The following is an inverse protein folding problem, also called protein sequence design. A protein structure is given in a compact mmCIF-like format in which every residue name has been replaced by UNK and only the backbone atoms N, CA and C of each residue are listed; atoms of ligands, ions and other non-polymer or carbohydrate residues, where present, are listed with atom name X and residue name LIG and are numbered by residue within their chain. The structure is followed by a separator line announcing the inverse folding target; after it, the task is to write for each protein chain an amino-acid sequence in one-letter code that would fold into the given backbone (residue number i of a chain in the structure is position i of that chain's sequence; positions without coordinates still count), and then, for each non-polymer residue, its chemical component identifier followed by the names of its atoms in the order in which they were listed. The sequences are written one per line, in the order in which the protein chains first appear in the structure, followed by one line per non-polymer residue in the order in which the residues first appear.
data_IF_809880556454
#
_entry.id   IF_809880556454
#
_cell.length_a   1.000
_cell.length_b   1.000
_cell.length_c   1.000
_cell.angle_alpha   90.00
_cell.angle_beta   90.00
_cell.angle_gamma   90.00
#
_symmetry.space_group_name_H-M   'P 1'
#
loop_
_entity.id
_entity.type
_entity.pdbx_description
1 polymer ?
#
# COMPACT_ATOMS: atom_id res chain seq x y z
N UNK A 1 1.45 -12.45 -5.29
CA UNK A 1 0.40 -12.64 -5.68
C UNK A 1 -0.30 -12.75 -4.61
N UNK A 2 -0.14 -12.46 -2.74
CA UNK A 2 -1.29 -12.61 -1.62
C UNK A 2 -1.70 -11.27 -1.97
N UNK A 3 -1.11 -10.03 -2.15
CA UNK A 3 -1.59 -8.50 -1.49
C UNK A 3 -3.10 -8.18 -2.65
N UNK A 4 -3.29 -9.04 -3.45
CA UNK A 4 -4.71 -8.70 -4.40
C UNK A 4 -5.89 -9.39 -3.83
N UNK A 5 -5.16 -10.76 -3.47
CA UNK A 5 -6.20 -11.08 -2.85
C UNK A 5 -7.18 -10.74 -1.09
N UNK A 6 -6.40 -10.21 -1.00
CA UNK A 6 -6.79 -9.20 0.19
C UNK A 6 -7.77 -8.20 -0.09
N UNK A 7 -7.32 -6.84 -1.37
CA UNK A 7 -8.22 -6.37 -1.62
C UNK A 7 -9.35 -6.22 -2.80
N UNK A 8 -9.33 -7.83 -3.04
CA UNK A 8 -10.91 -8.56 -3.73
C UNK A 8 -11.43 -8.90 -2.21
N UNK A 9 -11.10 -9.42 -1.37
CA UNK A 9 -12.17 -10.05 -0.11
C UNK A 9 -12.52 -8.47 0.24
N UNK A 10 -11.85 -7.35 0.60
CA UNK A 10 -12.14 -6.17 1.03
C UNK A 10 -13.10 -5.35 0.13
N UNK A 11 -13.27 -5.37 -0.95
CA UNK A 11 -14.18 -5.15 -2.42
C UNK A 11 -15.61 -5.98 -1.94
N UNK A 12 -15.42 -7.36 -1.62
CA UNK A 12 -16.54 -7.91 -1.17
C UNK A 12 -17.14 -7.64 -0.34
N UNK A 13 -16.17 -7.54 1.09
CA UNK A 13 -16.80 -7.15 2.18
C UNK A 13 -17.39 -5.88 2.49
N UNK A 14 -16.82 -5.11 1.72
CA UNK A 14 -17.53 -3.46 0.94
C UNK A 14 -18.79 -3.58 0.23
N UNK A 15 -18.73 -4.55 -0.41
CA UNK A 15 -20.30 -4.49 -1.23
C UNK A 15 -21.58 -5.20 -0.26
N UNK A 16 -20.91 -6.15 0.27
CA UNK A 16 -22.09 -6.83 1.03
C UNK A 16 -22.58 -6.00 2.17
N UNK A 17 -21.52 -4.74 2.64
CA UNK A 17 -22.05 -3.76 4.12
C UNK A 17 -23.10 -2.93 3.09
N UNK A 18 -23.25 -3.09 1.40
CA UNK A 18 -24.34 -1.38 0.52
C UNK A 18 -26.19 -2.41 0.90
N UNK A 19 -26.21 -1.90 2.18
CA UNK A 19 -27.87 -1.72 1.79
C UNK A 19 -28.87 -1.53 0.53
N UNK A 20 -29.95 -2.26 -0.02
CA UNK A 20 -30.97 -1.49 -0.60
C UNK A 20 -31.90 -0.88 0.14
N UNK A 21 -31.27 0.98 0.02
CA UNK A 21 -31.98 1.62 1.11
C UNK A 21 -31.76 3.21 0.84
N UNK A 22 -32.99 3.85 1.95
CA UNK A 22 -32.63 5.69 1.23
C UNK A 22 -31.02 5.70 1.37
N UNK A 23 -31.21 7.20 0.01
CA UNK A 23 -30.19 7.49 -0.19
C UNK A 23 -29.14 8.05 1.25
N UNK A 24 -29.64 8.74 2.36
CA UNK A 24 -28.93 8.61 3.70
C UNK A 24 -28.55 7.48 4.33
N UNK A 25 -28.93 6.46 4.11
CA UNK A 25 -27.51 5.37 4.62
C UNK A 25 -27.17 4.33 3.70
N UNK A 26 -27.14 5.07 2.16
CA UNK A 26 -26.09 4.69 1.47
C UNK A 26 -24.99 5.91 1.76
N UNK A 27 -25.02 6.81 2.06
CA UNK A 27 -24.40 7.76 2.67
C UNK A 27 -23.44 7.58 3.95
N UNK A 28 -24.02 6.65 5.06
CA UNK A 28 -23.48 6.51 6.23
C UNK A 28 -22.96 4.82 5.99
N UNK A 29 -22.87 4.15 5.51
CA UNK A 29 -22.45 3.14 4.51
C UNK A 29 -21.33 3.80 4.20
N UNK A 30 -21.55 4.65 2.87
CA UNK A 30 -20.34 5.07 2.47
C UNK A 30 -18.71 5.86 3.33
N UNK A 31 -19.80 6.06 4.23
CA UNK A 31 -18.76 6.67 4.91
C UNK A 31 -17.82 5.94 6.29
N UNK A 32 -18.73 4.90 6.62
CA UNK A 32 -18.38 3.93 7.53
C UNK A 32 -16.78 3.15 6.43
N UNK A 33 -17.49 2.79 5.07
CA UNK A 33 -16.37 2.37 4.37
C UNK A 33 -15.23 2.76 4.15
N UNK A 34 -15.12 4.23 4.05
CA UNK A 34 -14.24 5.09 4.01
C UNK A 34 -13.04 5.00 5.12
N UNK A 35 -13.51 4.66 6.41
CA UNK A 35 -12.60 4.77 7.64
C UNK A 35 -12.40 3.25 7.67
N UNK A 36 -12.75 2.20 7.32
CA UNK A 36 -12.22 1.45 7.59
C UNK A 36 -11.22 1.10 6.49
N UNK A 37 -11.41 1.34 5.05
CA UNK A 37 -10.27 1.67 4.23
C UNK A 37 -9.17 2.51 4.44
N UNK A 38 -8.83 3.51 5.14
CA UNK A 38 -8.28 4.23 5.70
C UNK A 38 -7.32 3.40 6.64
N UNK A 39 -8.22 2.67 7.95
CA UNK A 39 -7.94 2.19 9.17
C UNK A 39 -6.76 1.06 8.36
N UNK A 40 -7.37 0.17 7.44
CA UNK A 40 -6.52 -1.51 6.49
C UNK A 40 -5.60 -0.90 5.36
N UNK A 41 -5.24 0.62 5.09
CA UNK A 41 -4.15 1.30 4.38
C UNK A 41 -2.80 1.60 5.36
N UNK A 42 -3.69 2.16 6.61
CA UNK A 42 -2.22 2.68 7.34
C UNK A 42 -1.92 1.26 8.15
N UNK A 43 -2.48 0.34 8.23
CA UNK A 43 -1.77 -1.07 8.83
C UNK A 43 -1.05 -1.04 7.99
N UNK A 44 -1.32 -1.60 6.36
CA UNK A 44 0.09 -1.96 5.60
C UNK A 44 1.43 -1.23 5.93
N UNK A 45 1.98 -0.53 6.70
CA UNK A 45 3.06 0.24 6.86
C UNK A 45 3.13 0.87 5.45
N UNK A 46 2.10 1.71 4.80
CA UNK A 46 2.89 1.90 3.21
C UNK A 46 3.17 3.05 3.43
N UNK A 47 4.76 3.31 2.97
CA UNK A 47 5.55 4.03 2.69
C UNK A 47 5.02 5.46 1.73
N UNK A 48 5.36 6.22 2.02
CA UNK A 48 5.22 7.66 0.76
C UNK A 48 5.71 7.43 0.23
N UNK A 49 4.99 7.83 -1.24
CA UNK A 49 6.00 7.90 -2.80
C UNK A 49 7.43 7.98 -2.89
N UNK A 50 7.04 9.70 -1.61
CA UNK A 50 8.65 10.22 -1.78
C UNK A 50 9.41 9.17 -0.73
N UNK A 51 8.82 8.78 -0.09
CA UNK A 51 9.99 7.86 1.12
C UNK A 51 10.57 6.91 0.02
N UNK A 52 9.55 6.41 -0.48
CA UNK A 52 10.19 4.84 -1.37
C UNK A 52 10.77 5.56 -2.67
N UNK A 53 10.90 6.67 -3.38
CA UNK A 53 12.01 7.12 -4.24
C UNK A 53 13.38 7.15 -3.59
N UNK A 54 13.46 7.80 -2.77
CA UNK A 54 14.17 8.25 -1.63
C UNK A 54 15.35 7.07 -1.13
N UNK A 55 14.57 5.66 -0.83
CA UNK A 55 15.11 4.44 -1.06
C UNK A 55 15.82 3.43 -1.52
N UNK A 56 14.95 4.12 -2.47
CA UNK A 56 15.08 3.25 -4.18
C UNK A 56 16.92 4.30 -4.47
N UNK A 57 16.64 5.25 -4.55
CA UNK A 57 18.29 6.25 -4.73
C UNK A 57 19.20 5.88 -3.89
N UNK A 58 18.78 5.74 -2.38
CA UNK A 58 19.99 5.21 -1.23
C UNK A 58 20.38 3.58 -1.76
N UNK A 59 19.31 2.58 -2.29
CA UNK A 59 19.63 1.42 -2.92
C UNK A 59 20.81 1.84 -3.94
N UNK A 60 20.32 2.70 -5.33
CA UNK A 60 21.13 2.41 -6.07
C UNK A 60 22.28 2.46 -6.08
N UNK A 61 22.85 4.16 -4.82
CA UNK A 61 24.11 4.49 -4.10
C UNK A 61 25.47 3.37 -3.47
N UNK A 62 24.24 2.59 -2.73
CA UNK A 62 25.32 1.39 -2.17
C UNK A 62 25.24 0.07 -3.10
N UNK A 63 24.61 -0.14 -3.89
CA UNK A 63 25.21 -1.27 -4.87
C UNK A 63 26.26 -0.23 -5.92
N UNK A 64 26.36 0.99 -6.43
CA UNK A 64 27.28 0.96 -6.96
C UNK A 64 28.65 1.59 -6.41
N UNK A 65 28.32 1.29 -4.70
CA UNK A 65 29.46 1.57 -3.92
C UNK A 65 30.23 -0.19 -3.40
N UNK A 66 29.32 -0.81 -3.60
CA UNK A 66 29.52 -2.44 -3.06
C UNK A 66 30.28 -3.17 -4.70
N UNK A 67 29.92 -2.47 -6.02
CA UNK A 67 30.96 -2.44 -7.52
C UNK A 67 32.27 -2.07 -7.19
N UNK A 68 32.81 -0.71 -6.70
CA UNK A 68 33.77 0.13 -6.33
C UNK A 68 34.66 -1.31 -5.57
N UNK A 69 34.12 -1.10 -4.72
CA UNK A 69 34.84 -2.06 -3.77
C UNK A 69 35.37 -3.25 -4.42
N UNK A 70 33.86 -3.90 -4.50
CA UNK A 70 34.40 -5.60 -5.34
C UNK A 70 35.31 -5.51 -6.33
N UNK A 71 35.24 -4.27 -7.35
CA UNK A 71 36.67 -4.18 -8.56
C UNK A 71 37.75 -3.84 -7.60
N UNK A 72 38.13 -3.19 -6.63
CA UNK A 72 39.15 -2.73 -5.44
C UNK A 72 39.86 -4.83 -4.87
N UNK A 73 38.72 -5.23 -4.48
CA UNK A 73 39.15 -6.74 -4.35
C UNK A 73 39.60 -7.44 -4.69
N UNK A 74 39.30 -7.45 -6.18
CA UNK A 74 39.35 -7.98 -7.57
C UNK A 74 40.68 -7.50 -8.11
N UNK A 75 41.68 -6.77 -7.78
CA UNK A 75 42.35 -6.25 -8.56
C UNK A 75 44.13 -6.51 -7.70
#
# INVERSE_FOLDING_TARGET
MQSSDRLIELVEKLSSLIPEGSQEFKDDVKNNIKVLLEDYLRKLKLVSREEFDIQKEVLLKTRLKIEELEKKLNN
#
